data_IF_272096123664
#
_entry.id   IF_272096123664
#
_cell.length_a   1.000
_cell.length_b   1.000
_cell.length_c   1.000
_cell.angle_alpha   90.00
_cell.angle_beta   90.00
_cell.angle_gamma   90.00
#
_symmetry.space_group_name_H-M   'P 1'
#
loop_
_entity.id
_entity.type
_entity.pdbx_description
1 polymer ?
#
# COMPACT_ATOMS: atom_id res chain seq x y z
N UNK A 1 -56.00 48.06 -37.17
CA UNK A 1 -54.71 47.29 -37.18
C UNK A 1 -53.74 47.64 -35.60
N UNK A 2 -54.23 47.59 -34.57
CA UNK A 2 -53.02 47.50 -33.72
C UNK A 2 -53.46 45.88 -32.82
N UNK A 3 -54.38 45.29 -33.05
CA UNK A 3 -54.04 43.44 -32.66
C UNK A 3 -53.51 43.25 -33.23
N UNK A 4 -53.29 43.29 -34.77
CA UNK A 4 -52.13 42.22 -35.54
C UNK A 4 -51.26 42.92 -35.21
N UNK A 5 -50.31 43.22 -34.41
CA UNK A 5 -49.13 43.71 -34.33
C UNK A 5 -48.90 42.75 -32.99
N UNK A 6 -49.75 43.42 -31.94
CA UNK A 6 -49.17 42.81 -30.52
C UNK A 6 -49.30 41.24 -30.55
N UNK A 7 -49.98 40.58 -31.36
CA UNK A 7 -50.14 39.34 -31.75
C UNK A 7 -48.36 38.85 -32.39
N UNK A 8 -48.17 39.55 -33.60
CA UNK A 8 -46.72 39.11 -34.34
C UNK A 8 -45.64 39.29 -33.05
N UNK A 9 -45.71 40.14 -32.44
CA UNK A 9 -44.54 40.78 -31.34
C UNK A 9 -44.27 39.81 -30.38
N UNK A 10 -45.57 38.85 -30.03
CA UNK A 10 -45.81 37.66 -28.49
C UNK A 10 -45.39 36.61 -29.42
N UNK A 11 -45.26 36.32 -30.13
CA UNK A 11 -45.34 34.90 -31.13
C UNK A 11 -43.18 35.62 -31.84
N UNK A 12 -43.04 36.29 -32.40
CA UNK A 12 -41.28 36.19 -32.06
C UNK A 12 -40.73 36.09 -30.85
N UNK A 13 -41.13 36.50 -29.59
CA UNK A 13 -40.83 36.60 -28.47
C UNK A 13 -40.60 34.57 -27.97
N UNK A 14 -41.97 34.25 -28.21
CA UNK A 14 -41.82 32.71 -28.42
C UNK A 14 -40.83 32.14 -28.90
N UNK A 15 -40.68 32.47 -30.19
CA UNK A 15 -39.34 31.41 -31.29
C UNK A 15 -38.13 31.92 -30.55
N UNK A 16 -37.72 33.12 -29.83
CA UNK A 16 -36.23 33.12 -29.23
C UNK A 16 -36.34 32.50 -28.23
N UNK A 17 -37.66 32.03 -27.14
CA UNK A 17 -37.39 31.09 -26.05
C UNK A 17 -37.12 30.15 -26.32
N UNK A 18 -36.90 29.30 -27.31
CA UNK A 18 -36.80 27.96 -27.89
C UNK A 18 -35.42 27.47 -28.01
N UNK A 19 -34.50 28.81 -28.13
CA UNK A 19 -33.30 28.62 -28.66
C UNK A 19 -32.62 28.48 -27.65
N UNK A 20 -33.05 27.28 -26.12
CA UNK A 20 -31.93 26.84 -25.08
C UNK A 20 -31.15 26.19 -25.59
N UNK A 21 -29.67 26.98 -25.26
CA UNK A 21 -28.18 26.27 -25.51
C UNK A 21 -28.08 25.06 -24.48
N UNK A 22 -29.23 24.01 -24.47
CA UNK A 22 -28.46 22.82 -23.79
C UNK A 22 -27.95 22.04 -24.80
N UNK A 23 -26.55 22.04 -24.59
CA UNK A 23 -25.71 20.87 -25.86
C UNK A 23 -26.86 19.51 -25.87
N UNK A 24 -27.31 19.14 -26.53
CA UNK A 24 -27.92 17.85 -27.13
C UNK A 24 -27.07 17.01 -26.48
N UNK A 25 -28.08 16.27 -26.43
CA UNK A 25 -28.08 15.12 -24.96
C UNK A 25 -26.77 14.20 -25.76
N UNK A 26 -26.78 13.95 -27.61
CA UNK A 26 -25.65 13.34 -27.77
C UNK A 26 -24.43 14.18 -28.05
N UNK A 27 -24.40 15.38 -27.82
CA UNK A 27 -23.28 15.96 -27.85
C UNK A 27 -22.45 15.80 -26.18
N UNK A 28 -22.87 15.49 -25.65
CA UNK A 28 -22.55 15.57 -24.15
C UNK A 28 -22.10 14.16 -23.87
N UNK A 29 -23.10 12.88 -24.62
CA UNK A 29 -22.79 11.69 -24.39
C UNK A 29 -21.18 11.68 -25.59
N UNK A 30 -21.10 12.22 -26.68
CA UNK A 30 -20.07 12.20 -27.45
C UNK A 30 -18.75 13.01 -26.52
N UNK A 31 -18.90 13.61 -25.65
CA UNK A 31 -17.89 14.77 -25.18
C UNK A 31 -17.28 13.59 -23.87
N UNK A 32 -18.32 12.92 -22.76
CA UNK A 32 -18.05 11.85 -21.88
C UNK A 32 -17.29 10.80 -22.34
N UNK A 33 -17.86 10.23 -23.58
CA UNK A 33 -16.81 9.02 -24.73
C UNK A 33 -15.38 9.73 -24.94
N UNK A 34 -15.31 10.82 -25.57
CA UNK A 34 -14.62 11.21 -25.35
C UNK A 34 -13.06 10.88 -24.30
N UNK A 35 -14.02 12.10 -23.50
CA UNK A 35 -12.81 12.08 -21.90
C UNK A 35 -12.43 10.92 -21.51
N UNK A 36 -13.43 9.60 -21.55
CA UNK A 36 -13.76 8.27 -20.96
C UNK A 36 -12.26 7.65 -21.65
N UNK A 37 -12.19 7.64 -22.82
CA UNK A 37 -11.47 7.23 -24.19
C UNK A 37 -10.11 7.87 -23.83
N UNK A 38 -9.88 9.15 -23.31
CA UNK A 38 -8.76 9.91 -23.39
C UNK A 38 -7.90 9.75 -21.78
N UNK A 39 -8.95 9.27 -20.46
CA UNK A 39 -8.69 8.70 -19.61
C UNK A 39 -7.98 7.67 -19.45
N UNK A 40 -8.66 6.34 -20.22
CA UNK A 40 -8.38 5.21 -20.55
C UNK A 40 -6.86 4.99 -21.03
N UNK A 41 -6.40 5.78 -22.11
CA UNK A 41 -5.17 5.95 -22.97
C UNK A 41 -4.08 6.60 -21.55
N UNK A 42 -4.58 7.47 -20.97
CA UNK A 42 -3.96 7.67 -20.22
C UNK A 42 -2.87 6.59 -18.97
N UNK A 43 -4.50 6.09 -18.65
CA UNK A 43 -4.19 5.09 -17.40
C UNK A 43 -3.39 3.88 -18.26
N UNK A 44 -3.53 3.49 -19.17
CA UNK A 44 -3.14 2.56 -20.00
C UNK A 44 -1.63 2.94 -20.29
N UNK A 45 -1.48 3.78 -19.98
CA UNK A 45 0.05 4.92 -20.45
C UNK A 45 0.55 4.86 -19.22
N UNK A 46 0.26 4.95 -18.11
CA UNK A 46 0.66 5.30 -16.67
C UNK A 46 1.71 4.01 -16.13
N UNK A 47 2.35 4.66 -15.22
CA UNK A 47 3.16 3.29 -14.36
C UNK A 47 2.27 3.14 -13.23
N UNK A 48 1.64 2.08 -13.27
CA UNK A 48 1.34 1.68 -12.19
C UNK A 48 2.03 0.70 -10.96
N UNK A 49 1.69 1.27 -9.50
CA UNK A 49 2.39 0.28 -8.31
C UNK A 49 1.06 0.32 -7.57
N UNK A 50 1.28 -0.79 -7.00
CA UNK A 50 0.45 -1.31 -5.91
C UNK A 50 0.98 -0.97 -4.73
N UNK A 51 0.00 -0.32 -3.29
CA UNK A 51 0.93 0.25 -2.24
C UNK A 51 -0.04 -0.59 -1.27
N UNK A 52 0.34 -0.26 -0.26
CA UNK A 52 -0.23 -0.96 0.92
C UNK A 52 -0.71 0.51 1.97
N UNK A 53 -1.35 0.19 3.22
CA UNK A 53 -1.62 1.42 4.20
C UNK A 53 -0.31 1.37 5.24
N UNK A 54 1.20 1.51 5.03
CA UNK A 54 2.53 0.73 5.32
C UNK A 54 3.61 2.07 5.41
N UNK A 55 4.44 2.18 6.31
CA UNK A 55 4.99 3.15 6.55
C UNK A 55 5.70 3.07 5.22
N UNK A 56 6.43 1.75 4.64
CA UNK A 56 7.60 1.56 3.95
C UNK A 56 6.85 2.25 2.45
N UNK A 57 5.83 2.75 2.13
CA UNK A 57 4.76 3.28 1.14
C UNK A 57 5.20 4.72 1.51
N UNK A 58 5.79 5.14 2.40
CA UNK A 58 5.92 6.93 2.63
C UNK A 58 6.51 7.44 1.23
N UNK A 59 7.58 6.89 0.95
CA UNK A 59 8.27 7.79 0.08
C UNK A 59 7.84 7.54 -1.40
N UNK A 60 6.89 7.12 -1.73
CA UNK A 60 6.23 6.88 -2.92
C UNK A 60 4.86 7.82 -2.64
N UNK A 61 4.11 7.81 -1.80
CA UNK A 61 3.07 8.67 -1.27
C UNK A 61 3.64 10.23 -1.08
N UNK A 62 4.86 10.16 -0.69
CA UNK A 62 5.36 11.76 -0.69
C UNK A 62 5.94 12.42 -2.55
N UNK A 63 6.68 11.37 -3.10
CA UNK A 63 6.84 11.68 -4.34
C UNK A 63 5.57 11.90 -4.78
N UNK A 64 4.40 11.04 -4.96
CA UNK A 64 2.95 11.26 -5.71
C UNK A 64 2.70 12.75 -5.06
N UNK A 65 2.76 12.91 -3.88
CA UNK A 65 1.86 13.90 -3.36
C UNK A 65 2.58 15.58 -3.84
N UNK A 66 4.15 15.57 -3.70
CA UNK A 66 4.78 16.53 -3.91
C UNK A 66 5.20 16.36 -5.61
N UNK A 67 4.49 15.45 -5.92
CA UNK A 67 4.60 15.52 -7.74
C UNK A 67 5.78 15.33 -8.59
N UNK A 68 6.76 14.91 -7.69
CA UNK A 68 7.66 14.74 -8.20
C UNK A 68 8.06 13.52 -9.17
N UNK A 69 6.99 12.64 -9.45
CA UNK A 69 7.35 11.89 -10.39
C UNK A 69 6.66 12.62 -11.73
N UNK A 70 5.84 13.78 -11.69
CA UNK A 70 5.35 14.61 -12.75
C UNK A 70 6.61 15.09 -13.43
N UNK A 71 7.16 16.12 -12.40
CA UNK A 71 8.43 16.93 -12.67
C UNK A 71 9.28 16.43 -13.37
N UNK A 72 9.75 14.90 -13.33
CA UNK A 72 10.45 13.74 -13.61
C UNK A 72 10.04 13.58 -15.07
N UNK A 73 8.75 13.47 -15.58
CA UNK A 73 8.20 13.34 -16.77
C UNK A 73 7.68 11.85 -16.54
N UNK A 74 7.39 10.96 -15.47
CA UNK A 74 6.56 9.87 -15.52
C UNK A 74 5.57 9.95 -14.91
N UNK A 75 3.71 9.30 -15.88
CA UNK A 75 2.82 9.55 -14.68
C UNK A 75 2.35 8.42 -14.02
N UNK A 76 2.70 8.49 -12.93
CA UNK A 76 2.35 7.19 -12.15
C UNK A 76 1.29 7.27 -11.11
N UNK A 77 0.43 6.30 -11.31
CA UNK A 77 -0.74 5.84 -10.93
C UNK A 77 -0.68 4.76 -9.53
N UNK A 78 -0.54 5.22 -8.19
CA UNK A 78 -0.94 4.39 -7.26
C UNK A 78 -2.33 3.60 -6.81
N UNK A 79 -2.28 2.30 -7.14
CA UNK A 79 -3.04 1.27 -6.69
C UNK A 79 -3.15 0.98 -5.17
N UNK A 80 -4.13 1.73 -4.30
CA UNK A 80 -4.26 1.17 -3.04
C UNK A 80 -4.84 -0.24 -2.77
N UNK A 81 -4.18 -0.61 -1.75
CA UNK A 81 -4.46 -2.06 -1.06
C UNK A 81 -4.81 -2.03 -0.18
N UNK A 82 -6.23 -2.59 0.64
CA UNK A 82 -5.34 -2.94 2.01
C UNK A 82 -5.44 -4.15 2.47
N UNK A 83 -5.59 -5.43 1.63
CA UNK A 83 -5.71 -6.72 1.46
C UNK A 83 -3.73 -6.36 0.53
N UNK A 84 -3.17 -7.33 1.70
CA UNK A 84 -1.79 -8.02 1.23
C UNK A 84 -1.86 -8.79 -0.34
N UNK A 85 -2.54 -9.93 -0.34
CA UNK A 85 -3.33 -11.20 -1.00
C UNK A 85 -3.68 -9.97 -2.41
N UNK A 86 -4.88 -8.62 -2.32
CA UNK A 86 -4.83 -8.39 -3.21
C UNK A 86 -4.10 -7.66 -4.55
N UNK A 87 -2.75 -7.29 -3.42
CA UNK A 87 -1.75 -6.19 -4.12
C UNK A 87 -1.65 -7.54 -4.67
N UNK A 88 -0.44 -8.06 -4.56
CA UNK A 88 0.04 -9.22 -4.80
C UNK A 88 -1.15 -10.11 -5.80
N UNK A 89 -2.18 -10.17 -6.19
CA UNK A 89 -2.54 -10.70 -7.24
C UNK A 89 -2.77 -9.89 -8.03
N UNK A 90 -2.67 -8.63 -7.77
CA UNK A 90 -2.75 -7.21 -9.06
C UNK A 90 -1.52 -7.75 -9.50
N UNK A 91 -0.05 -7.76 -8.90
CA UNK A 91 1.10 -7.72 -9.75
C UNK A 91 1.32 -9.17 -10.03
N UNK A 92 0.91 -10.31 -9.61
CA UNK A 92 0.55 -11.53 -10.21
C UNK A 92 -0.06 -10.96 -11.81
N UNK A 93 -1.21 -10.80 -11.97
CA UNK A 93 -2.08 -10.76 -13.06
C UNK A 93 -1.43 -9.40 -13.88
N UNK A 94 -0.91 -8.61 -13.60
CA UNK A 94 -0.42 -7.77 -14.94
C UNK A 94 -1.21 -6.56 -14.41
N UNK A 95 -1.99 -6.26 -13.57
CA UNK A 95 -2.68 -5.01 -13.18
C UNK A 95 -1.98 -3.72 -12.56
N UNK A 96 -0.77 -4.42 -12.71
CA UNK A 96 -0.01 -3.39 -12.11
C UNK A 96 1.56 -3.54 -12.13
N UNK A 97 2.22 -2.52 -12.15
CA UNK A 97 3.92 -3.36 -12.95
C UNK A 97 4.82 -3.42 -11.60
N UNK A 98 4.33 -3.34 -10.82
CA UNK A 98 5.29 -3.35 -9.63
C UNK A 98 4.45 -3.12 -8.58
N UNK A 99 4.71 -3.81 -7.30
CA UNK A 99 3.67 -3.66 -5.78
C UNK A 99 5.02 -3.75 -4.79
N UNK A 100 4.62 -3.10 -3.70
CA UNK A 100 5.13 -3.43 -2.19
C UNK A 100 4.94 -4.56 -1.97
N UNK A 101 6.08 -5.55 -0.91
CA UNK A 101 5.67 -6.68 -1.17
C UNK A 101 6.73 -7.00 0.03
N UNK A 102 6.87 -8.46 0.48
CA UNK A 102 7.66 -9.58 1.20
C UNK A 102 8.27 -10.29 0.44
N UNK A 103 9.90 -10.35 0.45
CA UNK A 103 10.42 -11.58 -0.22
C UNK A 103 10.05 -12.93 0.37
N UNK A 104 9.12 -13.35 0.76
CA UNK A 104 9.03 -14.44 1.06
C UNK A 104 7.24 -15.00 -0.08
N UNK A 105 6.86 -13.75 0.22
CA UNK A 105 5.37 -13.36 -0.75
C UNK A 105 6.29 -13.50 -1.90
N UNK A 106 7.22 -12.72 -2.56
CA UNK A 106 7.51 -12.50 -3.87
C UNK A 106 8.30 -13.94 -4.17
N UNK A 107 9.07 -14.10 -3.66
CA UNK A 107 9.39 -15.78 -3.84
C UNK A 107 8.53 -16.98 -3.90
N UNK A 108 7.37 -16.99 -3.41
CA UNK A 108 6.12 -17.97 -3.80
C UNK A 108 5.58 -17.01 -4.98
N UNK A 109 5.60 -16.40 -5.66
CA UNK A 109 4.87 -15.26 -6.78
C UNK A 109 6.23 -15.71 -8.01
N UNK A 110 7.56 -15.70 -7.79
CA UNK A 110 7.98 -16.45 -8.71
C UNK A 110 7.80 -17.80 -8.99
N UNK A 111 7.71 -18.90 -7.58
CA UNK A 111 7.49 -20.13 -8.14
C UNK A 111 6.21 -20.66 -8.74
N UNK A 112 5.56 -19.58 -8.63
CA UNK A 112 4.09 -19.71 -9.50
C UNK A 112 4.21 -19.32 -10.64
N UNK A 113 5.55 -18.84 -11.60
CA UNK A 113 6.02 -18.78 -12.74
C UNK A 113 5.84 -17.09 -13.42
N UNK A 114 5.21 -15.97 -12.16
CA UNK A 114 5.99 -14.77 -12.59
C UNK A 114 6.91 -14.27 -11.92
N UNK A 115 8.21 -13.86 -13.28
CA UNK A 115 9.24 -13.82 -12.81
C UNK A 115 9.21 -11.90 -12.00
N UNK A 116 10.24 -11.39 -11.56
CA UNK A 116 10.25 -10.87 -10.58
C UNK A 116 11.83 -9.92 -10.17
N UNK A 117 11.53 -8.99 -10.61
CA UNK A 117 12.67 -7.76 -10.06
C UNK A 117 13.03 -7.35 -8.69
N UNK A 118 13.60 -6.64 -7.94
CA UNK A 118 13.66 -6.70 -6.62
C UNK A 118 15.00 -4.97 -6.23
N UNK A 119 14.52 -3.73 -7.46
CA UNK A 119 15.37 -2.68 -7.65
C UNK A 119 15.12 -2.14 -5.91
N UNK A 120 14.03 -2.19 -5.12
CA UNK A 120 13.93 -1.29 -3.65
C UNK A 120 13.34 -2.28 -2.65
N UNK A 121 14.95 -2.63 -1.81
CA UNK A 121 14.58 -2.73 -0.59
C UNK A 121 14.28 -2.03 0.23
N UNK A 122 13.26 -2.10 1.46
CA UNK A 122 12.60 -0.91 2.15
C UNK A 122 12.96 -1.38 3.59
N UNK A 123 12.99 -0.25 4.60
CA UNK A 123 13.45 -0.45 6.16
C UNK A 123 12.01 -1.12 7.03
N UNK A 124 11.30 -1.89 5.89
CA UNK A 124 9.76 -2.29 7.08
C UNK A 124 10.29 -3.66 7.71
N UNK A 125 10.00 -3.50 9.22
CA UNK A 125 9.75 -4.53 10.13
C UNK A 125 8.82 -4.80 10.45
N UNK A 126 8.78 -6.24 11.72
CA UNK A 126 7.43 -6.32 11.68
C UNK A 126 7.39 -6.76 13.18
N UNK A 127 6.55 -6.56 14.03
CA UNK A 127 6.67 -6.90 15.46
C UNK A 127 5.12 -7.86 15.90
N UNK A 128 5.38 -9.00 16.24
CA UNK A 128 4.35 -10.12 16.90
C UNK A 128 4.08 -9.16 18.37
N UNK A 129 2.92 -8.35 18.53
CA UNK A 129 2.37 -7.41 19.15
C UNK A 129 1.62 -8.33 20.22
N UNK A 130 1.08 -8.46 21.89
CA UNK A 130 0.25 -9.37 22.28
C UNK A 130 -0.73 -8.58 22.87
N UNK A 131 -2.35 -8.92 23.18
CA UNK A 131 -3.21 -8.12 23.47
C UNK A 131 -2.65 -7.97 24.98
N UNK A 132 -3.16 -6.41 25.66
CA UNK A 132 -2.56 -6.14 26.99
C UNK A 132 -3.13 -6.99 28.15
N UNK A 133 -4.71 -7.86 27.73
CA UNK A 133 -5.55 -8.06 28.77
C UNK A 133 -5.27 -9.47 28.59
N UNK A 134 -4.75 -10.39 27.97
CA UNK A 134 -4.23 -11.62 27.72
C UNK A 134 -2.62 -11.80 28.48
N UNK A 135 -2.07 -10.77 29.08
CA UNK A 135 -0.97 -11.17 30.06
C UNK A 135 0.21 -11.41 29.62
N UNK A 136 0.49 -11.85 28.07
CA UNK A 136 1.39 -12.39 27.58
C UNK A 136 2.92 -11.56 27.49
N UNK A 137 3.65 -12.14 28.06
CA UNK A 137 4.97 -11.05 28.49
C UNK A 137 6.27 -12.36 27.82
N UNK A 138 5.99 -13.43 27.47
CA UNK A 138 7.21 -14.63 27.70
C UNK A 138 6.27 -15.19 25.93
N UNK A 139 7.26 -15.76 24.61
CA UNK A 139 6.74 -16.21 23.93
C UNK A 139 5.97 -17.93 24.13
N UNK A 140 6.88 -18.29 25.44
CA UNK A 140 6.26 -20.01 25.54
C UNK A 140 4.60 -19.28 26.04
N UNK A 141 4.18 -18.49 26.51
CA UNK A 141 2.44 -18.29 27.09
C UNK A 141 1.56 -17.99 25.72
N UNK A 142 2.00 -17.95 24.71
CA UNK A 142 1.70 -18.34 22.94
C UNK A 142 0.68 -19.93 22.59
N UNK A 143 1.02 -20.49 24.05
CA UNK A 143 0.94 -21.89 23.86
C UNK A 143 -1.02 -21.64 23.94
N UNK A 144 -1.68 -22.30 23.44
CA UNK A 144 -3.26 -22.15 23.13
C UNK A 144 -3.62 -20.80 22.83
N UNK A 145 -2.93 -20.38 21.87
CA UNK A 145 -3.60 -18.53 21.48
C UNK A 145 -3.51 -18.54 20.32
N UNK A 146 -4.01 -17.49 19.97
CA UNK A 146 -4.59 -17.06 18.55
C UNK A 146 -3.17 -15.75 17.85
N UNK A 147 -2.85 -15.81 17.08
CA UNK A 147 -2.12 -15.32 16.38
C UNK A 147 -2.15 -14.71 14.96
N UNK A 148 -2.72 -13.53 14.88
CA UNK A 148 -3.21 -12.88 13.40
C UNK A 148 -1.65 -12.67 12.41
N UNK A 149 -2.10 -13.13 10.91
CA UNK A 149 -1.11 -12.95 10.00
C UNK A 149 -1.47 -12.95 8.59
N UNK A 150 -0.73 -13.04 8.14
CA UNK A 150 -0.98 -13.19 6.36
C UNK A 150 -0.22 -14.71 5.72
N UNK A 151 -0.60 -15.37 5.40
CA UNK A 151 -0.06 -16.55 5.26
C UNK A 151 1.06 -16.40 4.01
N UNK A 152 2.04 -17.28 4.08
CA UNK A 152 3.11 -17.12 2.76
C UNK A 152 3.64 -15.77 2.89
N UNK A 153 3.33 -15.15 3.98
CA UNK A 153 4.44 -14.02 4.28
C UNK A 153 4.93 -13.35 5.04
N UNK A 154 6.03 -12.69 4.93
CA UNK A 154 6.46 -12.30 6.37
C UNK A 154 6.38 -12.44 7.88
N UNK A 155 4.72 -11.94 7.72
CA UNK A 155 4.33 -12.34 9.02
C UNK A 155 3.90 -13.67 9.54
N UNK A 156 3.99 -14.49 8.61
CA UNK A 156 4.01 -16.35 8.68
C UNK A 156 5.09 -16.69 9.05
N UNK A 157 6.57 -16.65 8.45
CA UNK A 157 7.54 -16.67 8.36
C UNK A 157 7.83 -15.86 10.24
N UNK A 158 7.92 -15.24 10.39
CA UNK A 158 7.77 -14.57 11.78
C UNK A 158 7.33 -15.28 12.71
N UNK A 159 5.92 -16.27 12.46
CA UNK A 159 4.70 -16.63 13.09
C UNK A 159 5.86 -17.97 13.64
N UNK A 160 6.24 -18.17 12.57
CA UNK A 160 7.13 -19.76 13.00
C UNK A 160 8.03 -19.65 13.34
N UNK A 161 8.83 -18.49 13.69
CA UNK A 161 10.07 -18.35 14.41
C UNK A 161 9.90 -17.84 15.70
N UNK A 162 8.56 -17.72 16.10
CA UNK A 162 7.98 -17.36 17.49
C UNK A 162 7.48 -18.71 18.24
N UNK A 163 6.54 -19.36 17.12
CA UNK A 163 6.39 -20.86 17.81
C UNK A 163 7.84 -21.77 17.85
N UNK A 164 8.73 -21.78 17.22
CA UNK A 164 9.89 -22.26 17.22
C UNK A 164 10.48 -22.18 18.38
N UNK A 165 10.39 -20.85 18.72
CA UNK A 165 11.54 -20.39 19.85
C UNK A 165 10.74 -20.70 21.30
N UNK A 166 9.97 -20.11 21.12
CA UNK A 166 8.51 -20.46 22.33
C UNK A 166 8.54 -21.92 22.77
N UNK A 167 8.62 -23.24 21.59
CA UNK A 167 8.31 -24.81 22.02
C UNK A 167 7.22 -24.96 22.97
N UNK A 168 5.61 -24.03 22.58
CA UNK A 168 4.73 -23.87 23.19
C UNK A 168 4.27 -25.30 23.54
N UNK A 169 3.68 -25.64 24.95
CA UNK A 169 3.11 -27.15 25.24
C UNK A 169 1.54 -27.59 24.46
N UNK A 170 1.01 -26.58 23.72
CA UNK A 170 -0.49 -26.79 23.09
C UNK A 170 -0.14 -25.65 21.88
N UNK A 171 -0.94 -26.22 20.62
CA UNK A 171 -1.25 -25.79 18.81
C UNK A 171 -1.52 -23.92 19.47
N UNK A 172 -0.51 -23.23 19.20
CA UNK A 172 -0.30 -22.04 18.33
C UNK A 172 -1.52 -21.84 17.30
N UNK A 173 -2.86 -20.93 17.08
CA UNK A 173 -4.17 -20.82 16.13
C UNK A 173 -3.60 -19.65 15.28
N UNK A 174 -2.99 -20.09 14.34
CA UNK A 174 -2.67 -18.86 13.27
C UNK A 174 -3.91 -18.34 12.13
N UNK A 175 -4.13 -17.24 12.67
CA UNK A 175 -5.60 -16.73 11.97
C UNK A 175 -5.50 -15.97 10.60
N UNK A 176 -5.22 -16.15 9.73
CA UNK A 176 -5.36 -15.15 8.55
C UNK A 176 -6.40 -13.84 8.66
N UNK A 177 -5.32 -13.19 8.89
CA UNK A 177 -6.30 -11.56 8.58
C UNK A 177 -5.68 -10.77 7.70
N UNK A 178 -5.83 -10.56 6.33
CA UNK A 178 -4.56 -9.68 5.31
C UNK A 178 -4.38 -8.74 5.24
N UNK A 179 -5.70 -8.19 5.63
CA UNK A 179 -5.60 -6.49 6.07
C UNK A 179 -4.78 -6.07 7.87
N UNK A 180 -3.63 -5.59 7.40
CA UNK A 180 -2.80 -4.97 8.66
C UNK A 180 -3.86 -4.19 9.56
N UNK A 181 -4.65 -3.36 8.88
CA UNK A 181 -5.71 -2.13 10.02
C UNK A 181 -6.90 -3.10 10.52
N UNK A 182 -7.03 -4.47 10.00
CA UNK A 182 -8.37 -5.45 10.18
C UNK A 182 -7.73 -5.69 11.84
N UNK A 183 -6.29 -6.33 11.58
CA UNK A 183 -5.52 -7.16 13.07
C UNK A 183 -5.41 -5.79 14.01
N UNK A 184 -5.02 -5.11 13.39
CA UNK A 184 -5.09 -3.64 14.35
C UNK A 184 -6.27 -3.25 15.60
N UNK A 185 -7.47 -3.60 14.73
CA UNK A 185 -8.80 -3.56 15.07
C UNK A 185 -9.07 -4.51 16.19
N UNK A 186 -8.69 -5.90 15.47
CA UNK A 186 -9.02 -6.95 16.77
C UNK A 186 -8.07 -7.09 17.40
N UNK A 187 -6.83 -6.94 17.73
CA UNK A 187 -6.35 -6.37 18.57
C UNK A 187 -6.93 -5.14 19.64
N UNK A 188 -6.95 -4.25 19.06
CA UNK A 188 -7.40 -2.88 20.06
C UNK A 188 -8.74 -3.52 21.04
N UNK A 189 -10.02 -4.31 20.38
CA UNK A 189 -10.93 -5.22 20.50
C UNK A 189 -10.69 -6.41 21.25
N UNK A 190 -9.92 -6.73 21.69
CA UNK A 190 -9.96 -7.68 22.54
C UNK A 190 -10.02 -9.16 21.76
N UNK A 191 -10.34 -8.91 20.28
CA UNK A 191 -10.69 -10.18 19.70
C UNK A 191 -9.37 -11.18 19.39
N UNK A 192 -8.33 -10.54 19.33
CA UNK A 192 -6.84 -11.49 19.45
C UNK A 192 -5.99 -11.42 20.15
N UNK A 193 -5.26 -12.76 20.48
CA UNK A 193 -4.10 -12.61 21.21
C UNK A 193 -3.21 -12.37 21.50
N UNK A 194 -2.43 -12.34 19.90
CA UNK A 194 -1.76 -11.50 19.40
C UNK A 194 -1.76 -11.78 17.80
N UNK A 195 -0.58 -10.51 17.49
CA UNK A 195 -1.06 -9.82 16.11
C UNK A 195 0.78 -9.17 15.31
N UNK A 196 1.06 -9.41 14.22
CA UNK A 196 1.80 -9.04 13.39
C UNK A 196 1.63 -8.16 12.83
N UNK A 197 2.12 -6.81 13.17
CA UNK A 197 1.92 -5.70 12.31
C UNK A 197 3.58 -4.85 12.06
N UNK A 198 2.93 -3.98 10.79
CA UNK A 198 4.48 -2.88 10.94
C UNK A 198 3.94 -1.46 10.95
N UNK A 199 4.63 -0.68 10.67
CA UNK A 199 4.19 0.67 11.42
C UNK A 199 3.08 0.99 10.01
N UNK A 200 2.13 2.37 10.39
CA UNK A 200 2.07 3.16 11.96
C UNK A 200 1.44 1.63 12.10
N UNK A 201 0.72 0.95 12.17
CA UNK A 201 -0.16 -0.09 12.92
C UNK A 201 0.36 -0.12 14.32
N UNK A 202 1.61 -0.88 14.54
CA UNK A 202 2.35 -1.32 15.36
C UNK A 202 2.33 0.05 16.19
N UNK A 203 2.60 1.25 15.83
CA UNK A 203 3.25 2.15 16.79
C UNK A 203 1.88 3.06 17.49
N UNK A 204 0.43 2.70 16.81
CA UNK A 204 -0.75 3.15 17.36
C UNK A 204 -1.32 1.61 18.39
N UNK A 205 -0.57 0.19 18.40
CA UNK A 205 -0.41 -0.85 19.24
C UNK A 205 0.50 -0.18 20.50
N UNK A 206 1.52 0.30 20.48
CA UNK A 206 2.31 0.01 21.46
C UNK A 206 1.97 1.72 22.19
N UNK A 207 1.22 2.70 21.51
CA UNK A 207 0.62 3.62 22.28
C UNK A 207 -0.43 3.14 23.42
N UNK A 208 -1.50 2.22 23.22
CA UNK A 208 -2.45 1.31 23.86
C UNK A 208 -1.65 0.92 24.90
N UNK A 209 -0.57 0.46 25.19
CA UNK A 209 0.28 -0.35 25.80
C UNK A 209 -0.04 -1.94 25.70
N UNK A 210 -0.07 -2.09 24.21
CA UNK A 210 -0.14 -3.61 23.79
C UNK A 210 1.53 -3.70 24.00
N UNK A 211 1.95 -4.64 24.40
CA UNK A 211 3.50 -5.53 24.64
C UNK A 211 4.07 -5.78 23.33
N UNK A 212 5.17 -5.78 22.75
CA UNK A 212 5.50 -6.16 21.71
C UNK A 212 6.74 -7.49 22.44
N UNK A 213 6.12 -8.61 21.98
CA UNK A 213 6.78 -9.36 22.14
C UNK A 213 8.09 -10.19 21.55
N UNK A 214 8.24 -9.95 19.89
CA UNK A 214 9.10 -10.23 19.51
C UNK A 214 8.97 -8.90 18.52
N UNK A 215 10.28 -8.61 17.58
CA UNK A 215 10.61 -7.61 16.36
C UNK A 215 11.78 -8.13 15.79
N UNK A 216 11.15 -8.25 13.87
CA UNK A 216 12.24 -8.89 13.41
C UNK A 216 13.24 -8.48 13.26
N UNK A 217 13.88 -6.76 13.29
CA UNK A 217 15.01 -6.37 13.76
C UNK A 217 16.03 -7.03 14.41
N UNK A 218 15.33 -7.79 15.68
CA UNK A 218 16.27 -7.98 16.76
C UNK A 218 16.65 -9.92 15.92
N UNK A 219 15.79 -9.90 14.64
CA UNK A 219 16.54 -11.23 14.37
C UNK A 219 17.27 -10.87 12.75
N UNK A 220 17.82 -9.74 12.62
CA UNK A 220 19.08 -9.34 11.20
C UNK A 220 17.87 -9.49 10.21
N UNK A 221 16.62 -9.42 10.12
CA UNK A 221 15.72 -9.42 8.64
C UNK A 221 15.28 -8.47 8.34
N UNK A 222 15.66 -7.74 7.26
CA UNK A 222 14.92 -7.28 6.01
C UNK A 222 14.49 -7.73 5.11
N UNK A 223 12.85 -8.10 5.10
CA UNK A 223 11.89 -8.39 4.15
C UNK A 223 11.33 -7.30 3.58
N UNK A 224 11.45 -6.48 3.33
CA UNK A 224 10.48 -5.76 2.84
C UNK A 224 11.25 -5.28 1.35
N UNK A 225 10.20 -5.00 0.43
CA UNK A 225 10.60 -4.91 -1.13
C UNK A 225 9.22 -3.97 -1.99
N UNK A 226 9.96 -3.37 -2.68
CA UNK A 226 9.16 -3.04 -4.15
C UNK A 226 9.18 -4.38 -4.85
N UNK A 227 8.75 -4.84 -5.26
CA UNK A 227 8.89 -6.11 -6.43
C UNK A 227 8.12 -5.69 -7.80
N UNK A 228 8.73 -5.64 -8.80
CA UNK A 228 8.49 -5.65 -10.07
C UNK A 228 8.40 -6.62 -10.89
N UNK A 229 7.15 -6.72 -12.16
CA UNK A 229 7.16 -7.99 -13.58
C UNK A 229 8.00 -7.87 -13.84
N UNK A 230 8.99 -8.77 -14.22
CA UNK A 230 10.23 -9.18 -15.09
C UNK A 230 9.98 -8.92 -16.73
N UNK A 231 8.47 -9.72 -16.94
CA UNK A 231 7.90 -9.42 -17.69
C UNK A 231 7.47 -8.05 -18.47
N UNK A 232 6.99 -6.48 -17.69
CA UNK A 232 6.72 -5.39 -17.82
C UNK A 232 8.06 -4.96 -18.51
N UNK A 233 9.20 -5.62 -17.50
CA UNK A 233 10.57 -4.52 -17.89
C UNK A 233 11.47 -5.16 -19.05
N UNK A 234 10.79 -6.17 -20.03
CA UNK A 234 10.98 -6.06 -21.15
C UNK A 234 11.04 -5.10 -22.05
N UNK A 235 9.84 -4.33 -21.99
CA UNK A 235 9.57 -2.84 -22.40
C UNK A 235 10.60 -1.85 -22.39
N UNK A 236 11.57 -1.29 -22.97
CA UNK A 236 12.50 -0.25 -22.86
C UNK A 236 11.28 1.10 -22.51
N UNK A 237 10.16 1.41 -22.77
CA UNK A 237 9.55 2.31 -22.35
C UNK A 237 9.26 1.88 -20.70
N UNK A 238 8.88 0.84 -20.02
CA UNK A 238 8.21 0.60 -18.70
C UNK A 238 9.82 0.74 -17.77
N UNK A 239 11.09 -0.05 -18.11
CA UNK A 239 12.35 0.39 -17.89
C UNK A 239 12.32 1.73 -17.18
N UNK A 240 12.59 2.66 -18.81
CA UNK A 240 12.53 4.06 -18.56
C UNK A 240 11.42 4.58 -17.66
N UNK A 241 10.64 4.43 -17.32
CA UNK A 241 9.62 4.55 -16.52
C UNK A 241 9.37 3.91 -14.90
N UNK A 242 10.39 2.82 -15.12
CA UNK A 242 10.88 2.27 -13.59
C UNK A 242 12.13 3.13 -12.93
N UNK A 243 13.11 3.51 -14.19
CA UNK A 243 14.04 4.67 -13.50
C UNK A 243 13.93 5.81 -13.09
N UNK A 244 12.68 6.36 -13.79
CA UNK A 244 12.26 8.08 -13.44
C UNK A 244 11.46 7.40 -12.25
N UNK A 245 10.85 6.54 -11.88
CA UNK A 245 10.37 5.64 -10.63
C UNK A 245 11.34 5.96 -9.27
N UNK A 246 12.18 4.97 -9.58
CA UNK A 246 13.72 5.27 -8.50
C UNK A 246 13.73 6.65 -8.12
N UNK A 247 14.30 7.41 -9.03
CA UNK A 247 14.71 8.45 -9.03
C UNK A 247 13.50 9.60 -8.08
N UNK A 248 12.38 9.72 -8.45
CA UNK A 248 11.36 10.24 -7.67
C UNK A 248 11.07 9.75 -6.09
N UNK A 249 11.33 8.15 -6.41
CA UNK A 249 11.17 7.59 -4.81
C UNK A 249 12.37 8.23 -3.95
N UNK A 250 13.76 8.23 -4.55
CA UNK A 250 15.25 8.66 -3.65
C UNK A 250 15.06 10.40 -3.58
N UNK A 251 14.40 10.91 -4.34
CA UNK A 251 14.17 12.37 -3.72
C UNK A 251 12.71 12.31 -2.67
N UNK A 252 12.38 11.64 -2.70
CA UNK A 252 11.37 12.05 -1.72
C UNK A 252 11.93 11.13 -0.56
N UNK A 253 12.74 10.15 -0.44
CA UNK A 253 13.50 9.88 0.64
C UNK A 253 14.67 10.67 1.02
N UNK A 254 15.07 11.32 0.62
CA UNK A 254 15.83 12.61 1.01
C UNK A 254 14.97 13.93 1.83
N UNK A 255 13.60 14.09 1.41
CA UNK A 255 12.70 14.97 1.72
C UNK A 255 12.07 14.60 2.94
N UNK A 256 12.09 13.17 3.21
CA UNK A 256 11.01 12.50 4.61
C UNK A 256 12.85 12.41 5.33
N UNK A 257 13.70 12.39 5.20
CA UNK A 257 14.86 12.27 6.06
C UNK A 257 15.12 13.68 6.66
N UNK A 258 15.20 14.69 5.65
CA UNK A 258 14.98 16.30 6.29
C UNK A 258 14.37 16.78 7.32
N UNK A 259 12.85 16.24 6.57
CA UNK A 259 11.71 16.95 7.50
C UNK A 259 11.46 16.38 8.50
N UNK A 260 11.29 14.86 8.56
CA UNK A 260 10.99 14.10 9.42
C UNK A 260 9.33 13.34 9.32
N UNK A 261 8.80 12.38 9.64
CA UNK A 261 7.68 12.04 9.53
C UNK A 261 6.04 12.64 9.76
N UNK A 262 6.83 13.71 11.16
CA UNK A 262 5.58 15.01 11.65
C UNK A 262 5.10 15.41 10.21
N UNK A 263 6.10 16.34 9.56
CA UNK A 263 5.75 16.85 8.12
C UNK A 263 4.81 16.51 7.34
N UNK A 264 4.58 14.82 7.63
CA UNK A 264 3.97 14.19 6.66
C UNK A 264 2.77 13.37 6.96
N UNK A 265 1.95 14.12 8.52
CA UNK A 265 1.01 13.41 9.11
C UNK A 265 -0.41 13.42 8.34
N UNK A 266 -0.37 14.75 7.57
CA UNK A 266 -1.44 14.08 6.44
C UNK A 266 -1.66 13.47 5.41
N UNK A 267 -0.25 12.68 4.93
CA UNK A 267 -0.18 11.34 4.32
C UNK A 267 -0.14 9.98 5.02
N UNK A 268 0.46 9.76 6.24
CA UNK A 268 0.05 9.17 7.11
C UNK A 268 -1.57 9.12 7.22
N UNK A 269 -2.61 10.45 7.81
CA UNK A 269 -3.93 10.34 7.99
C UNK A 269 -4.41 10.21 6.25
N UNK A 270 -4.12 9.98 5.22
CA UNK A 270 -4.92 9.82 4.06
C UNK A 270 -4.81 8.33 3.38
N UNK A 271 -3.66 7.90 3.84
CA UNK A 271 -3.43 6.18 3.47
C UNK A 271 -3.43 5.70 4.46
N UNK A 272 -2.87 5.53 5.72
CA UNK A 272 -2.50 5.04 6.79
C UNK A 272 -3.79 4.69 7.89
N UNK A 273 -4.23 5.90 7.60
CA UNK A 273 -5.59 6.20 8.41
C UNK A 273 -4.97 6.27 10.21
N UNK A 274 -3.80 6.75 10.47
CA UNK A 274 -2.85 7.31 11.06
C UNK A 274 -2.89 8.56 12.14
N UNK A 275 -3.48 8.85 12.82
CA UNK A 275 -3.42 10.16 13.86
C UNK A 275 -2.15 10.31 13.87
N UNK A 276 -1.99 12.11 14.25
CA UNK A 276 -1.03 12.52 14.14
C UNK A 276 -0.11 12.25 15.59
N UNK A 277 -0.99 11.49 16.54
CA UNK A 277 -0.16 10.91 18.07
C UNK A 277 0.59 9.54 17.85
N UNK A 278 0.00 8.79 17.16
CA UNK A 278 0.16 7.69 16.29
C UNK A 278 1.89 8.05 15.60
N UNK A 279 1.51 9.39 14.78
CA UNK A 279 3.06 9.73 13.85
C UNK A 279 3.99 10.12 14.67
N UNK A 280 3.29 10.59 15.99
CA UNK A 280 4.88 11.25 17.01
C UNK A 280 5.27 10.16 17.73
N UNK A 281 4.58 8.85 17.79
CA UNK A 281 4.61 7.62 18.47
C UNK A 281 5.50 6.86 17.32
N UNK A 282 6.04 7.13 16.03
CA UNK A 282 6.78 6.41 15.00
C UNK A 282 8.25 6.19 16.00
N UNK A 283 9.19 5.37 15.44
CA UNK A 283 10.37 5.31 15.91
C UNK A 283 11.00 5.89 15.10
N UNK A 284 11.97 6.57 15.23
CA UNK A 284 12.95 7.20 14.43
C UNK A 284 13.53 6.15 13.75
N UNK A 285 13.13 6.21 12.19
CA UNK A 285 13.42 5.61 11.37
C UNK A 285 14.28 6.55 9.84
N UNK A 286 15.60 6.36 8.77
CA UNK A 286 15.78 6.64 8.14
C UNK A 286 15.52 5.79 6.69
N UNK A 287 15.31 6.19 6.17
CA UNK A 287 14.90 6.18 4.84
C UNK A 287 16.52 5.65 3.82
N UNK A 288 16.67 4.65 3.02
CA UNK A 288 17.42 4.34 2.19
C UNK A 288 17.15 4.52 1.28
N UNK A 289 17.81 5.31 -0.17
CA UNK A 289 18.14 5.06 -1.48
C UNK A 289 17.46 4.09 -2.05
N UNK A 290 16.85 3.71 -3.10
CA UNK A 290 16.69 2.62 -3.35
C UNK A 290 17.69 1.54 -3.55
N UNK A 291 18.03 0.39 -3.09
CA UNK A 291 18.91 -0.44 -3.13
C UNK A 291 18.33 -1.98 -3.34
N UNK A 292 19.01 -2.69 -4.07
CA UNK A 292 18.37 -4.20 -3.97
C UNK A 292 18.89 -4.87 -2.98
N UNK A 293 17.83 -6.11 -2.12
CA UNK A 293 17.91 -6.43 -1.29
C UNK A 293 19.46 -7.88 -1.52
N UNK A 294 19.92 -7.35 0.20
CA UNK A 294 21.11 -8.30 0.19
C UNK A 294 20.80 -9.75 0.12
N UNK A 295 19.82 -10.05 1.23
CA UNK A 295 20.05 -11.78 1.17
C UNK A 295 17.87 -12.16 0.03
N UNK A 296 17.95 -12.14 -0.90
CA UNK A 296 17.38 -12.87 -2.27
C UNK A 296 17.08 -13.92 -1.44
N UNK A 297 17.83 -15.21 -1.09
CA UNK A 297 17.58 -16.04 -0.92
C UNK A 297 17.09 -16.62 0.39
N UNK A 298 15.78 -15.97 1.04
CA UNK A 298 15.52 -16.66 2.55
C UNK A 298 15.02 -18.59 2.01
N UNK A 299 15.86 -19.24 3.01
CA UNK A 299 15.52 -20.42 3.25
C UNK A 299 14.22 -20.49 4.24
N UNK A 300 13.19 -20.76 3.59
CA UNK A 300 12.17 -20.93 3.86
C UNK A 300 12.09 -22.05 4.56
N UNK A 301 12.75 -22.62 5.07
CA UNK A 301 12.42 -24.60 5.72
C UNK A 301 10.71 -24.43 5.68
N UNK A 302 10.07 -24.62 4.73
CA UNK A 302 8.72 -24.91 4.77
C UNK A 302 8.35 -26.00 5.33
N UNK A 303 8.33 -26.38 6.33
CA UNK A 303 7.89 -27.46 7.61
C UNK A 303 6.74 -27.53 6.65
N UNK A 304 6.18 -28.63 6.06
CA UNK A 304 5.25 -29.70 5.79
C UNK A 304 4.17 -29.17 6.39
#
# INVERSE_FOLDING_TARGET
MKKTTVVALLLVVWLSALVGCGDSKEKVRRLSMQEKARQDSIDKASFKVGVMPTLDCLPVFVAQDEKLFDSLGVTVHLKCYSAQMDCDTALERGRVEGAISDLIRAQHIVKRGTPLEFPISTNTYWQLITNRRARISELKQLSDKMIAMTRYSATDYLADLAIDSAKPKFDVYRVQINDVRIRLKMLLNNEMDAVLLTEPQAAKARKERHPVLMDSRDKGLRLGVFAFRGKALKSAERKKQLDLFIKGYNQAVDSINKNGFVHYSELFRKYCDADLATVKALPKLKFEHACKPKNINITTASKK
#
